data_IF_047196138614
#
_entry.id   IF_047196138614
#
_cell.length_a   1.000
_cell.length_b   1.000
_cell.length_c   1.000
_cell.angle_alpha   90.00
_cell.angle_beta   90.00
_cell.angle_gamma   90.00
#
_symmetry.space_group_name_H-M   'P 1'
#
loop_
_entity.id
_entity.type
_entity.pdbx_description
1 polymer ?
#
# COMPACT_ATOMS: atom_id res chain seq x y z
N UNK A 1 -17.71 -13.84 1.38
CA UNK A 1 -16.81 -14.22 2.96
C UNK A 1 -16.71 -15.72 2.90
N UNK A 2 -17.57 -16.91 2.63
CA UNK A 2 -17.56 -18.11 2.59
C UNK A 2 -16.46 -18.63 1.36
N UNK A 3 -16.51 -18.12 0.46
CA UNK A 3 -15.50 -18.86 -0.68
C UNK A 3 -14.12 -18.50 -0.35
N UNK A 4 -13.81 -18.49 0.62
CA UNK A 4 -12.42 -17.89 0.69
C UNK A 4 -12.06 -19.04 2.24
N UNK A 5 -12.73 -19.74 2.79
CA UNK A 5 -12.61 -20.36 3.47
C UNK A 5 -11.45 -21.90 3.54
N UNK A 6 -11.75 -22.47 2.60
CA UNK A 6 -10.68 -23.25 1.86
C UNK A 6 -9.29 -23.39 1.65
N UNK A 7 -8.48 -22.64 2.57
CA UNK A 7 -7.38 -22.89 2.06
C UNK A 7 -6.37 -23.19 2.95
N UNK A 8 -6.05 -24.27 2.42
CA UNK A 8 -5.46 -25.74 3.40
C UNK A 8 -3.87 -25.17 3.24
N UNK A 9 -3.36 -24.40 2.59
CA UNK A 9 -2.00 -24.41 2.45
C UNK A 9 -1.40 -22.46 2.97
N UNK A 10 -0.39 -22.15 2.68
CA UNK A 10 -0.12 -20.36 2.82
C UNK A 10 -0.70 -19.72 1.82
N UNK A 11 0.21 -18.93 1.70
CA UNK A 11 -0.37 -17.58 0.61
C UNK A 11 0.27 -18.09 -0.01
N UNK A 12 -0.91 -18.43 -1.47
CA UNK A 12 -0.13 -18.71 -3.06
C UNK A 12 -0.85 -17.92 -3.85
N UNK A 13 -0.51 -17.83 -5.23
CA UNK A 13 -1.27 -16.66 -6.32
C UNK A 13 -2.56 -17.05 -6.08
N UNK A 14 -2.30 -18.11 -6.35
CA UNK A 14 -3.73 -19.28 -7.05
C UNK A 14 -4.70 -18.84 -6.35
N UNK A 15 -4.54 -18.56 -4.48
CA UNK A 15 -5.80 -18.13 -4.02
C UNK A 15 -6.30 -16.99 -4.13
N UNK A 16 -5.29 -15.56 -4.34
CA UNK A 16 -5.36 -14.48 -5.19
C UNK A 16 -6.30 -14.16 -6.44
N UNK A 17 -6.03 -15.21 -7.31
CA UNK A 17 -6.79 -15.13 -8.97
C UNK A 17 -8.00 -16.20 -8.24
N UNK A 18 -8.35 -17.29 -7.78
CA UNK A 18 -8.88 -17.61 -7.36
C UNK A 18 -10.43 -16.52 -6.72
N UNK A 19 -9.71 -15.50 -5.78
CA UNK A 19 -10.65 -14.23 -5.25
C UNK A 19 -11.23 -13.42 -6.32
N UNK A 20 -10.23 -12.98 -6.94
CA UNK A 20 -10.02 -11.66 -8.07
C UNK A 20 -11.56 -12.67 -9.25
N UNK A 21 -11.04 -13.80 -9.65
CA UNK A 21 -12.44 -14.72 -10.90
C UNK A 21 -13.94 -14.51 -10.09
N UNK A 22 -13.87 -14.64 -9.05
CA UNK A 22 -15.07 -14.56 -7.96
C UNK A 22 -15.96 -13.15 -8.25
N UNK A 23 -14.74 -12.46 -7.77
CA UNK A 23 -15.10 -10.70 -7.65
C UNK A 23 -15.18 -10.25 -9.32
N UNK A 24 -14.64 -10.35 -10.14
CA UNK A 24 -14.84 -9.86 -11.56
C UNK A 24 -15.49 -10.64 -11.97
N UNK A 25 -16.35 -11.52 -11.53
CA UNK A 25 -17.75 -12.18 -12.08
C UNK A 25 -19.16 -11.10 -11.54
N UNK A 26 -19.44 -10.82 -10.09
CA UNK A 26 -20.27 -9.62 -10.27
C UNK A 26 -20.31 -8.29 -10.57
N UNK A 27 -19.54 -8.24 -11.78
CA UNK A 27 -19.16 -7.32 -13.05
C UNK A 27 -19.07 -5.53 -12.82
N UNK A 28 -19.18 -5.75 -11.36
CA UNK A 28 -19.22 -4.31 -10.58
C UNK A 28 -17.81 -3.42 -9.56
N UNK A 29 -16.84 -4.63 -9.92
CA UNK A 29 -15.69 -4.65 -8.93
C UNK A 29 -14.64 -4.13 -9.92
N UNK A 30 -14.08 -2.54 -9.62
CA UNK A 30 -12.94 -2.19 -10.66
C UNK A 30 -11.33 -2.36 -9.77
N UNK A 31 -11.18 -2.58 -9.02
CA UNK A 31 -10.02 -2.84 -7.95
C UNK A 31 -10.15 -4.33 -7.63
N UNK A 32 -8.63 -4.62 -7.71
CA UNK A 32 -8.06 -6.15 -7.29
C UNK A 32 -7.07 -5.54 -5.62
N UNK A 33 -7.71 -5.49 -4.47
CA UNK A 33 -6.54 -5.21 -3.54
C UNK A 33 -5.90 -6.24 -2.72
N UNK A 34 -4.44 -6.58 -2.92
CA UNK A 34 -3.59 -7.72 -3.05
C UNK A 34 -2.10 -7.07 -2.16
N UNK A 35 -2.01 -7.23 -1.23
CA UNK A 35 -0.57 -6.92 -0.41
C UNK A 35 0.36 -7.19 -1.05
N UNK A 36 0.63 -8.43 -2.00
CA UNK A 36 1.78 -8.73 -2.93
C UNK A 36 1.02 -8.26 -4.28
N UNK A 37 0.36 -7.24 -4.52
CA UNK A 37 0.03 -6.78 -6.35
C UNK A 37 1.09 -6.99 -6.92
N UNK A 38 2.07 -6.19 -6.42
CA UNK A 38 3.41 -5.99 -7.56
C UNK A 38 3.70 -7.21 -7.91
N UNK A 39 3.89 -8.16 -7.07
CA UNK A 39 4.78 -9.58 -7.59
C UNK A 39 3.59 -10.23 -8.51
N UNK A 40 2.07 -9.83 -7.44
CA UNK A 40 0.91 -10.98 -8.18
C UNK A 40 0.71 -10.57 -9.82
N UNK A 41 0.60 -8.75 -9.96
CA UNK A 41 -0.09 -8.71 -10.95
C UNK A 41 0.84 -8.88 -12.42
N UNK A 42 2.31 -8.90 -12.03
CA UNK A 42 3.03 -9.63 -13.60
C UNK A 42 3.21 -11.09 -13.78
N UNK A 43 2.45 -11.59 -12.34
CA UNK A 43 2.90 -12.92 -12.46
C UNK A 43 1.86 -13.67 -13.79
N UNK A 44 0.30 -12.95 -13.08
CA UNK A 44 -1.00 -12.99 -13.71
C UNK A 44 -0.91 -12.41 -14.97
N UNK A 45 -0.26 -11.55 -15.45
CA UNK A 45 0.20 -11.18 -16.69
C UNK A 45 0.69 -12.45 -17.44
N UNK A 46 1.75 -12.88 -16.96
CA UNK A 46 2.66 -14.63 -17.69
C UNK A 46 1.37 -15.40 -18.00
N UNK A 47 0.28 -15.57 -16.47
CA UNK A 47 -0.25 -16.86 -16.68
C UNK A 47 -1.66 -16.70 -18.03
N UNK A 48 -1.70 -15.36 -18.16
CA UNK A 48 -2.76 -15.09 -18.74
C UNK A 48 -2.28 -15.40 -20.38
N UNK A 49 -1.22 -15.25 -20.83
CA UNK A 49 -0.24 -15.51 -22.00
C UNK A 49 -0.07 -17.02 -22.30
N UNK A 50 -0.09 -17.60 -21.63
CA UNK A 50 -0.65 -18.98 -21.29
C UNK A 50 -2.18 -19.73 -21.54
N UNK A 51 -2.46 -18.74 -20.66
CA UNK A 51 -3.86 -18.97 -20.59
C UNK A 51 -5.05 -18.28 -20.52
N UNK A 52 -5.23 -17.63 -21.94
CA UNK A 52 -6.45 -16.53 -22.45
C UNK A 52 -7.62 -16.48 -21.73
N UNK A 53 -8.30 -17.39 -21.49
CA UNK A 53 -9.28 -17.44 -20.75
C UNK A 53 -9.65 -16.31 -19.54
N UNK A 54 -8.66 -16.22 -18.98
CA UNK A 54 -8.07 -15.67 -17.70
C UNK A 54 -8.06 -13.87 -17.85
N UNK A 55 -8.09 -13.39 -19.01
CA UNK A 55 -7.57 -12.10 -19.69
C UNK A 55 -8.86 -11.39 -19.13
N UNK A 56 -9.87 -11.69 -18.97
CA UNK A 56 -10.70 -10.79 -17.95
C UNK A 56 -10.74 -10.71 -16.80
N UNK A 57 -9.58 -11.31 -15.91
CA UNK A 57 -9.02 -10.46 -14.88
C UNK A 57 -8.43 -9.56 -14.73
N UNK A 58 -7.56 -9.03 -16.14
CA UNK A 58 -6.33 -8.11 -16.20
C UNK A 58 -7.18 -6.70 -16.48
N UNK A 59 -8.90 -6.85 -16.40
CA UNK A 59 -9.48 -5.88 -16.15
C UNK A 59 -9.62 -5.03 -15.11
N UNK A 60 -9.50 -5.54 -14.42
CA UNK A 60 -9.21 -4.79 -12.96
C UNK A 60 -8.22 -4.11 -12.37
N UNK A 61 -8.20 -2.72 -11.77
CA UNK A 61 -6.52 -2.47 -11.35
C UNK A 61 -6.27 -2.75 -10.04
N UNK A 62 -4.92 -3.84 -10.10
CA UNK A 62 -4.34 -4.16 -8.96
C UNK A 62 -3.95 -2.96 -7.78
N UNK A 63 -4.20 -3.21 -6.71
CA UNK A 63 -4.19 -2.15 -5.63
C UNK A 63 -3.40 -2.27 -4.46
N UNK A 64 -2.25 -1.79 -4.31
CA UNK A 64 -1.79 -1.96 -2.65
C UNK A 64 -2.19 -1.13 -2.02
N UNK A 65 -3.08 -1.71 -1.10
CA UNK A 65 -3.41 -1.01 0.06
C UNK A 65 -2.12 0.31 0.61
N UNK A 66 -2.26 2.00 1.22
CA UNK A 66 -1.38 2.96 1.58
C UNK A 66 -0.59 2.52 2.37
N UNK A 67 -0.71 1.70 3.87
CA UNK A 67 0.17 1.44 4.49
C UNK A 67 1.05 0.27 3.88
N UNK A 68 0.47 -0.65 2.99
CA UNK A 68 1.96 -1.79 2.51
C UNK A 68 2.49 -0.85 1.17
N UNK A 69 1.57 0.05 0.50
CA UNK A 69 2.80 0.81 -0.61
C UNK A 69 4.06 1.21 -0.08
N UNK A 70 3.64 1.98 1.30
CA UNK A 70 4.81 2.92 1.77
C UNK A 70 5.82 1.89 2.45
N UNK A 71 5.94 0.89 2.52
CA UNK A 71 6.81 -0.57 3.34
C UNK A 71 7.63 -0.91 1.67
N UNK A 72 6.73 -0.75 0.51
CA UNK A 72 7.46 -1.41 -1.01
C UNK A 72 8.98 0.49 -1.22
N UNK A 73 9.45 -0.24 -2.15
CA UNK A 73 9.88 0.61 -2.87
C UNK A 73 9.10 2.23 -3.72
N UNK A 74 9.74 3.53 -3.88
CA UNK A 74 8.80 4.50 -4.00
C UNK A 74 8.10 4.07 -5.51
N UNK A 75 8.91 3.42 -6.43
CA UNK A 75 8.68 2.67 -7.76
C UNK A 75 7.29 2.53 -7.97
N UNK A 76 7.21 1.19 -6.67
CA UNK A 76 5.74 0.27 -6.24
C UNK A 76 4.97 1.34 -5.47
N UNK A 77 5.31 2.26 -5.00
CA UNK A 77 4.22 3.08 -3.97
C UNK A 77 3.61 4.01 -5.09
N UNK A 78 3.82 4.27 -6.02
CA UNK A 78 3.68 5.40 -7.38
C UNK A 78 2.94 4.47 -8.06
N UNK A 79 2.96 3.51 -8.71
CA UNK A 79 2.71 2.57 -9.54
C UNK A 79 1.55 1.73 -8.78
N UNK A 80 1.24 0.91 -7.59
CA UNK A 80 0.34 0.28 -6.67
C UNK A 80 -0.27 0.46 -6.04
N UNK A 81 0.03 2.01 -5.71
CA UNK A 81 -0.38 2.75 -4.14
C UNK A 81 -2.01 2.91 -4.53
N UNK A 82 -2.76 2.47 -3.78
CA UNK A 82 -4.55 3.28 -4.28
C UNK A 82 -4.37 4.78 -3.99
N UNK A 83 -3.62 5.64 -3.18
CA UNK A 83 -3.47 6.96 -3.43
C UNK A 83 -3.63 7.51 -4.72
N UNK A 84 -2.57 6.86 -5.55
CA UNK A 84 -1.84 7.35 -6.78
C UNK A 84 -3.18 7.00 -8.37
N UNK A 85 -4.03 5.74 -7.52
CA UNK A 85 -4.97 5.52 -8.71
C UNK A 85 -5.99 6.24 -9.02
N UNK A 86 -6.47 6.49 -9.93
CA UNK A 86 -7.80 6.99 -9.80
C UNK A 86 -9.15 6.61 -9.91
N UNK A 87 -10.29 6.84 -9.47
CA UNK A 87 -11.17 6.08 -8.73
C UNK A 87 -11.23 5.27 -7.69
N UNK A 88 -9.94 5.07 -6.97
CA UNK A 88 -9.57 4.10 -5.48
C UNK A 88 -10.34 5.16 -4.48
N UNK A 89 -10.75 6.14 -4.34
CA UNK A 89 -10.80 7.01 -3.19
C UNK A 89 -9.51 7.16 -2.00
N UNK A 90 -10.62 7.67 -1.13
CA UNK A 90 -9.81 7.77 0.51
C UNK A 90 -9.39 6.96 0.92
N UNK A 91 -9.43 5.39 0.30
CA UNK A 91 -9.48 4.76 0.84
C UNK A 91 -8.16 3.86 1.55
N UNK A 92 -7.91 3.47 2.87
CA UNK A 92 -6.08 3.02 3.00
C UNK A 92 -6.04 1.80 2.81
N UNK A 93 -6.93 0.88 1.61
CA UNK A 93 -6.64 -0.48 1.33
C UNK A 93 -6.50 -1.25 2.44
N UNK A 94 -6.95 -1.24 3.51
CA UNK A 94 -6.87 -2.03 4.88
C UNK A 94 -8.14 -3.03 5.47
N UNK A 95 -9.52 -2.32 4.80
CA UNK A 95 -10.75 -3.09 4.90
C UNK A 95 -10.41 -4.96 5.89
N UNK A 96 -9.71 -5.81 4.47
CA UNK A 96 -9.37 -7.25 5.01
C UNK A 96 -9.18 -6.95 6.43
N UNK A 97 -8.03 -6.10 6.68
CA UNK A 97 -7.51 -6.28 7.76
C UNK A 97 -8.14 -5.80 9.19
N UNK A 98 -9.15 -5.11 9.44
CA UNK A 98 -9.77 -4.45 10.12
C UNK A 98 -10.87 -5.62 10.47
N UNK A 99 -11.60 -5.85 9.25
CA UNK A 99 -11.90 -7.47 9.51
C UNK A 99 -11.55 -8.57 10.42
N UNK A 100 -10.32 -8.64 10.03
CA UNK A 100 -9.64 -9.59 10.65
C UNK A 100 -9.22 -9.36 12.14
N UNK A 101 -8.84 -8.12 12.70
CA UNK A 101 -8.80 -7.49 13.77
C UNK A 101 -9.70 -7.73 14.33
N UNK A 102 -11.26 -8.00 13.79
CA UNK A 102 -11.90 -8.12 14.80
C UNK A 102 -12.77 -9.18 14.63
N UNK A 103 -12.41 -10.31 14.08
CA UNK A 103 -12.67 -11.34 14.33
C UNK A 103 -11.38 -12.19 14.89
N UNK A 104 -9.93 -12.06 15.10
CA UNK A 104 -9.27 -12.27 15.79
C UNK A 104 -9.60 -12.59 17.46
N UNK A 105 -10.20 -11.28 17.39
CA UNK A 105 -10.75 -11.53 19.10
C UNK A 105 -11.90 -12.31 19.61
N UNK A 106 -12.41 -13.22 18.75
CA UNK A 106 -13.32 -14.20 18.72
C UNK A 106 -12.55 -15.48 18.84
N UNK A 107 -11.10 -15.44 18.15
CA UNK A 107 -10.10 -16.45 18.21
C UNK A 107 -9.75 -16.90 19.86
N UNK A 108 -9.48 -16.03 20.59
CA UNK A 108 -8.72 -15.78 21.89
C UNK A 108 -10.03 -16.70 22.48
N UNK A 109 -10.82 -16.06 22.87
CA UNK A 109 -12.27 -16.82 23.33
C UNK A 109 -13.34 -17.91 22.78
N UNK A 110 -12.63 -18.93 21.84
CA UNK A 110 -12.70 -19.81 20.40
C UNK A 110 -12.32 -21.10 20.71
N UNK A 111 -11.04 -20.27 21.20
CA UNK A 111 -9.76 -21.32 21.67
C UNK A 111 -9.73 -22.91 21.76
N UNK A 112 -10.23 -22.89 22.75
CA UNK A 112 -10.73 -24.14 23.65
C UNK A 112 -12.12 -24.98 23.22
N UNK A 113 -13.07 -24.08 22.68
CA UNK A 113 -14.44 -24.85 21.85
C UNK A 113 -13.89 -25.91 21.06
N UNK A 114 -15.15 -26.76 20.59
CA UNK A 114 -14.90 -27.70 19.84
C UNK A 114 -15.30 -26.97 18.50
N UNK A 115 -14.94 -27.29 17.49
CA UNK A 115 -14.99 -27.56 15.86
C UNK A 115 -16.05 -27.15 15.87
N UNK A 116 -17.78 -27.48 15.99
CA UNK A 116 -18.73 -27.25 15.69
C UNK A 116 -19.73 -25.92 16.57
N UNK A 117 -19.18 -25.77 17.57
CA UNK A 117 -19.40 -24.99 18.71
C UNK A 117 -18.38 -23.22 18.11
N UNK A 118 -17.22 -23.53 17.79
CA UNK A 118 -16.19 -22.33 17.21
C UNK A 118 -17.35 -21.87 16.21
N UNK A 119 -17.54 -22.92 15.18
CA UNK A 119 -17.97 -22.16 13.85
C UNK A 119 -19.54 -21.58 13.63
N UNK A 120 -20.33 -22.19 14.62
CA UNK A 120 -21.29 -21.38 15.25
C UNK A 120 -21.05 -20.07 16.05
N UNK A 121 -20.15 -19.87 16.63
CA UNK A 121 -19.57 -18.43 17.32
C UNK A 121 -19.26 -17.38 16.22
N UNK A 122 -18.65 -18.44 15.57
CA UNK A 122 -17.77 -16.97 14.21
C UNK A 122 -18.77 -16.45 13.20
N UNK A 123 -19.87 -17.38 13.60
CA UNK A 123 -21.00 -17.11 12.22
C UNK A 123 -22.10 -16.16 13.34
N UNK A 124 -22.41 -16.00 14.16
CA UNK A 124 -23.18 -14.91 15.11
C UNK A 124 -22.17 -13.83 15.29
N UNK A 125 -20.71 -14.11 15.45
CA UNK A 125 -19.89 -12.81 15.79
C UNK A 125 -20.36 -11.71 14.37
N UNK A 126 -20.19 -12.62 13.05
CA UNK A 126 -20.07 -11.96 11.60
C UNK A 126 -21.58 -11.63 11.43
N UNK A 127 -22.53 -12.37 11.65
CA UNK A 127 -24.00 -11.47 11.85
C UNK A 127 -24.39 -10.29 12.21
N UNK A 128 -23.67 -10.20 14.03
CA UNK A 128 -23.77 -9.22 14.67
C UNK A 128 -23.16 -8.08 13.97
N UNK A 129 -21.75 -8.30 13.34
CA UNK A 129 -21.07 -7.63 12.54
C UNK A 129 -21.54 -6.57 11.87
N UNK A 130 -22.15 -7.29 10.86
CA UNK A 130 -23.41 -6.99 9.46
C UNK A 130 -24.47 -6.38 10.01
N UNK A 131 -25.35 -6.58 10.82
CA UNK A 131 -25.78 -6.26 11.57
C UNK A 131 -25.65 -4.20 12.12
N UNK A 132 -24.95 -4.42 13.10
CA UNK A 132 -24.14 -3.05 13.81
C UNK A 132 -23.32 -2.12 12.02
N UNK A 133 -23.22 -2.90 11.20
CA UNK A 133 -22.97 -2.30 9.58
C UNK A 133 -23.98 -1.23 9.47
N UNK A 134 -24.69 -2.01 8.93
CA UNK A 134 -26.15 -1.93 8.56
C UNK A 134 -27.23 -0.48 9.41
N UNK A 135 -27.05 -1.17 10.77
CA UNK A 135 -27.93 0.30 11.76
C UNK A 135 -27.04 1.31 12.05
N UNK A 136 -25.94 1.56 11.32
CA UNK A 136 -25.02 2.83 11.91
C UNK A 136 -24.76 3.12 10.65
N UNK A 137 -25.02 2.97 9.33
CA UNK A 137 -24.53 3.11 8.14
C UNK A 137 -24.88 4.28 8.15
N UNK A 138 -25.65 4.85 8.09
CA UNK A 138 -26.14 6.67 8.44
C UNK A 138 -25.06 7.87 9.27
N UNK A 139 -24.93 7.00 10.29
CA UNK A 139 -23.94 7.95 11.09
C UNK A 139 -22.58 7.88 10.94
N UNK A 140 -22.40 6.79 10.18
CA UNK A 140 -20.64 6.08 9.41
C UNK A 140 -20.79 6.97 8.54
N UNK A 141 -21.86 7.09 7.34
CA UNK A 141 -21.78 7.60 6.24
C UNK A 141 -20.97 9.41 6.42
N UNK A 142 -22.28 9.91 7.25
CA UNK A 142 -22.20 11.48 7.78
C UNK A 142 -20.64 11.33 8.74
N UNK A 143 -20.57 11.33 9.45
CA UNK A 143 -18.89 11.63 10.38
C UNK A 143 -18.39 11.20 9.13
N UNK A 144 -18.04 10.44 8.07
CA UNK A 144 -16.63 10.19 7.56
C UNK A 144 -17.26 11.74 6.35
N UNK A 145 -18.35 11.82 5.88
CA UNK A 145 -18.65 12.99 4.82
C UNK A 145 -17.86 14.49 5.28
N UNK A 146 -18.38 14.56 7.19
CA UNK A 146 -17.61 16.02 7.26
C UNK A 146 -16.39 15.88 7.92
N UNK A 147 -15.65 14.85 7.86
CA UNK A 147 -14.24 14.43 8.46
C UNK A 147 -13.45 15.03 6.83
N UNK A 148 -14.45 14.32 5.91
CA UNK A 148 -13.66 14.10 4.47
C UNK A 148 -13.50 15.86 4.06
N UNK A 149 -14.85 16.80 4.44
CA UNK A 149 -15.02 18.29 3.79
C UNK A 149 -13.68 18.90 4.68
N UNK A 150 -13.85 19.00 5.56
CA UNK A 150 -12.82 19.28 6.34
C UNK A 150 -11.52 19.29 6.42
N UNK A 151 -11.24 17.94 6.08
CA UNK A 151 -9.74 17.50 5.36
C UNK A 151 -9.76 18.43 4.18
N UNK A 152 -10.37 18.25 3.30
CA UNK A 152 -10.69 18.35 1.84
C UNK A 152 -9.79 19.97 1.74
N UNK A 153 -10.73 20.43 2.51
CA UNK A 153 -10.53 21.94 2.75
C UNK A 153 -9.00 22.52 3.51
N UNK A 154 -8.41 21.78 4.50
CA UNK A 154 -7.35 21.70 4.95
C UNK A 154 -6.06 21.47 3.72
N UNK A 155 -5.98 20.61 3.34
CA UNK A 155 -4.88 19.90 2.77
C UNK A 155 -5.31 20.31 1.08
N UNK A 156 -6.32 21.57 0.44
CA UNK A 156 -6.28 22.15 -0.63
C UNK A 156 -5.51 23.66 -0.34
N UNK A 157 -5.82 23.97 1.01
CA UNK A 157 -5.06 25.60 1.18
C UNK A 157 -3.65 24.74 1.52
N UNK A 158 -2.98 23.44 2.16
CA UNK A 158 -1.76 23.62 2.19
C UNK A 158 -0.98 23.16 0.75
N UNK A 159 -1.94 22.76 -0.39
CA UNK A 159 -1.64 22.70 -1.68
C UNK A 159 -1.23 24.14 -2.42
N UNK A 160 -2.34 25.00 -2.01
CA UNK A 160 -2.41 26.63 -2.46
C UNK A 160 -0.90 27.19 -1.21
N UNK A 161 -0.77 27.06 -0.98
CA UNK A 161 0.12 27.42 0.15
C UNK A 161 1.96 27.17 -0.64
N UNK A 162 2.26 25.47 -0.19
CA UNK A 162 3.50 24.95 -1.20
C UNK A 162 3.40 25.42 -2.74
N UNK A 163 2.25 25.54 -3.43
CA UNK A 163 2.37 26.29 -5.03
C UNK A 163 2.76 27.59 -4.91
N UNK A 164 3.18 28.35 -3.87
CA UNK A 164 3.18 29.78 -3.60
C UNK A 164 4.25 29.89 -3.02
N UNK A 165 4.75 29.06 -2.41
CA UNK A 165 5.90 29.03 -1.90
C UNK A 165 7.60 28.75 -2.60
N UNK A 166 6.41 27.74 -3.60
CA UNK A 166 7.48 27.67 -4.40
C UNK A 166 7.56 28.17 -5.96
N UNK A 167 6.80 28.78 -6.08
CA UNK A 167 6.12 29.48 -7.36
C UNK A 167 6.22 28.95 -8.64
N UNK A 168 5.25 27.97 -8.07
CA UNK A 168 4.27 26.78 -8.99
C UNK A 168 3.19 26.95 -9.78
N UNK A 169 2.97 27.17 -10.80
CA UNK A 169 1.68 27.30 -11.67
C UNK A 169 1.59 26.41 -12.21
N UNK A 170 0.08 26.17 -12.67
CA UNK A 170 -0.57 25.05 -12.64
C UNK A 170 -0.09 23.94 -13.96
N UNK A 171 0.70 25.00 -14.86
CA UNK A 171 1.08 24.13 -16.02
C UNK A 171 2.36 23.52 -15.56
N UNK A 172 3.03 24.06 -14.80
CA UNK A 172 4.61 23.26 -13.75
C UNK A 172 4.32 21.78 -12.93
N UNK A 173 3.26 22.18 -12.11
CA UNK A 173 2.23 21.23 -11.51
C UNK A 173 1.82 19.76 -12.28
N UNK A 174 0.93 20.33 -13.57
CA UNK A 174 1.00 18.88 -14.44
C UNK A 174 2.21 18.55 -14.88
N UNK A 175 2.90 19.06 -15.29
CA UNK A 175 4.81 18.27 -15.76
C UNK A 175 5.22 17.82 -14.73
N UNK A 176 5.45 18.35 -13.36
CA UNK A 176 6.04 17.56 -12.42
C UNK A 176 5.05 16.35 -11.89
N UNK A 177 3.50 16.10 -12.40
CA UNK A 177 3.04 15.13 -11.90
C UNK A 177 3.54 14.15 -13.00
N UNK A 178 3.37 14.82 -14.12
CA UNK A 178 3.23 13.20 -15.39
C UNK A 178 5.28 12.70 -15.25
N UNK A 179 5.95 13.99 -14.77
CA UNK A 179 7.45 12.93 -14.19
C UNK A 179 7.69 12.22 -13.68
N UNK A 180 6.72 12.52 -12.21
CA UNK A 180 6.76 11.42 -10.84
C UNK A 180 6.00 10.59 -11.33
N UNK A 181 4.52 10.60 -12.62
CA UNK A 181 4.16 9.15 -12.55
C UNK A 181 4.90 8.72 -13.68
N UNK A 182 5.58 8.73 -14.54
CA UNK A 182 6.54 7.91 -15.23
C UNK A 182 7.59 7.62 -15.21
N UNK A 183 7.95 7.85 -13.66
CA UNK A 183 9.16 7.89 -12.78
C UNK A 183 9.69 6.18 -13.16
N UNK A 184 8.00 5.08 -12.71
CA UNK A 184 7.77 3.88 -12.35
C UNK A 184 8.51 3.00 -13.77
N UNK A 185 8.31 3.16 -14.60
CA UNK A 185 8.79 2.86 -15.99
C UNK A 185 10.16 3.14 -16.65
N UNK A 186 10.85 4.30 -16.31
CA UNK A 186 11.88 4.41 -16.54
C UNK A 186 12.98 3.92 -15.44
N UNK A 187 12.34 3.69 -14.34
CA UNK A 187 13.26 2.71 -13.26
C UNK A 187 13.70 1.12 -13.46
N UNK A 188 12.45 0.41 -14.32
CA UNK A 188 12.70 -0.78 -13.99
C UNK A 188 13.10 -1.37 -15.65
N UNK A 189 13.13 -0.04 -17.03
CA UNK A 189 14.64 -0.64 -17.80
C UNK A 189 15.86 -0.21 -17.38
N UNK A 190 16.19 0.41 -16.48
CA UNK A 190 17.50 0.46 -16.37
C UNK A 190 18.28 -0.44 -15.42
N UNK A 191 17.10 -1.56 -14.71
CA UNK A 191 17.50 -2.66 -13.51
C UNK A 191 17.52 -4.01 -14.25
N UNK A 192 17.95 -3.66 -15.35
CA UNK A 192 17.98 -5.32 -16.29
C UNK A 192 19.56 -5.43 -16.54
N UNK A 193 20.68 -4.03 -16.24
CA UNK A 193 21.75 -5.04 -16.39
C UNK A 193 22.79 -4.10 -16.04
N UNK A 194 23.32 -5.27 -15.20
CA UNK A 194 25.22 -5.21 -14.75
C UNK A 194 24.45 -5.75 -13.20
N UNK A 195 25.83 -6.40 -12.41
CA UNK A 195 26.18 -7.03 -11.28
C UNK A 195 25.29 -5.44 -10.02
N UNK A 196 25.78 -4.55 -10.52
CA UNK A 196 25.82 -3.43 -10.04
C UNK A 196 24.41 -3.42 -9.37
N UNK A 197 22.96 -3.44 -10.28
CA UNK A 197 22.04 -3.80 -10.05
C UNK A 197 21.50 -4.95 -8.76
N UNK A 198 21.97 -5.40 -8.51
CA UNK A 198 22.00 -6.22 -7.10
C UNK A 198 22.42 -5.87 -6.03
N UNK A 199 23.27 -5.23 -5.91
CA UNK A 199 24.17 -4.47 -4.93
C UNK A 199 23.01 -3.73 -4.19
N UNK A 200 22.36 -2.61 -4.94
CA UNK A 200 21.11 -1.83 -4.87
C UNK A 200 20.09 -2.18 -4.92
N UNK A 201 19.55 -3.47 -5.40
CA UNK A 201 18.16 -4.40 -4.58
C UNK A 201 18.85 -4.57 -3.26
N UNK A 202 19.69 -5.25 -3.04
CA UNK A 202 19.95 -5.96 -1.73
C UNK A 202 20.16 -4.84 -0.41
N UNK A 203 20.63 -3.40 -1.00
CA UNK A 203 20.30 -2.36 0.26
C UNK A 203 19.35 -2.09 0.40
N UNK A 204 18.07 -1.86 -0.43
CA UNK A 204 17.09 -1.36 -0.43
C UNK A 204 16.14 -2.49 0.13
N UNK A 205 15.96 -3.90 -0.06
CA UNK A 205 15.73 -4.90 0.42
C UNK A 205 16.05 -5.10 2.06
N UNK A 206 17.68 -4.73 2.52
CA UNK A 206 17.80 -4.89 4.14
C UNK A 206 17.06 -3.39 4.48
N UNK A 207 17.47 -2.26 3.93
CA UNK A 207 16.47 -1.18 4.66
C UNK A 207 15.04 -1.12 4.72
N UNK A 208 14.00 -1.84 3.76
CA UNK A 208 12.90 -2.15 3.91
C UNK A 208 13.23 -3.09 5.40
N UNK A 209 13.71 -4.38 5.40
CA UNK A 209 13.73 -5.30 6.34
C UNK A 209 13.99 -4.78 7.93
N UNK A 210 14.88 -4.12 7.73
CA UNK A 210 14.83 -2.83 9.22
C UNK A 210 14.10 -2.35 9.76
N UNK A 211 13.44 -1.42 8.60
CA UNK A 211 12.27 -0.32 8.75
C UNK A 211 10.91 -1.57 9.49
N UNK A 212 10.65 -2.19 8.42
CA UNK A 212 9.00 -3.56 9.17
C UNK A 212 9.39 -4.11 10.20
N UNK A 213 10.57 -4.53 10.53
CA UNK A 213 11.09 -5.49 11.75
C UNK A 213 11.02 -4.30 13.10
N UNK A 214 11.56 -2.94 12.88
CA UNK A 214 11.13 -1.81 13.69
C UNK A 214 9.90 -1.80 14.34
N UNK A 215 8.96 -1.64 12.97
CA UNK A 215 7.51 -1.12 13.02
C UNK A 215 6.93 -2.71 13.93
N UNK A 216 6.97 -3.84 13.63
CA UNK A 216 6.75 -5.00 14.45
C UNK A 216 6.89 -5.30 15.73
N UNK A 217 8.42 -4.81 16.13
CA UNK A 217 9.26 -4.79 17.21
C UNK A 217 8.18 -3.79 18.78
N UNK A 218 7.71 -2.37 17.89
CA UNK A 218 7.36 -1.65 19.36
C UNK A 218 5.42 -1.93 18.58
N UNK A 219 5.13 -1.67 18.03
CA UNK A 219 3.46 -2.22 18.09
C UNK A 219 2.97 -3.71 17.86
N UNK A 220 3.72 -4.69 17.88
CA UNK A 220 2.78 -5.56 17.67
C UNK A 220 3.25 -7.17 18.36
N UNK A 221 4.71 -6.69 19.26
CA UNK A 221 5.51 -8.29 20.01
C UNK A 221 5.16 -8.11 21.54
N UNK A 222 4.23 -8.60 22.42
CA UNK A 222 4.15 -8.55 23.82
C UNK A 222 4.88 -9.10 24.47
N UNK A 223 5.69 -10.03 23.52
CA UNK A 223 6.54 -11.37 24.18
C UNK A 223 7.99 -10.91 24.53
N UNK A 224 9.01 -10.93 25.62
CA UNK A 224 10.04 -10.98 25.50
C UNK A 224 11.08 -12.22 24.54
N UNK A 225 10.73 -12.92 24.47
CA UNK A 225 11.63 -14.18 23.68
C UNK A 225 11.24 -13.45 22.04
N UNK A 226 10.17 -13.11 21.36
CA UNK A 226 10.01 -12.91 20.61
C UNK A 226 10.33 -11.22 20.25
N UNK A 227 10.31 -10.84 21.06
CA UNK A 227 11.07 -8.93 20.97
C UNK A 227 12.56 -9.30 20.59
N UNK A 228 13.35 -9.82 21.64
CA UNK A 228 14.66 -10.20 21.26
C UNK A 228 15.55 -11.27 20.40
N UNK A 229 14.26 -12.01 19.55
CA UNK A 229 14.32 -12.72 18.22
C UNK A 229 14.62 -11.54 16.95
N UNK A 230 13.68 -10.51 17.18
CA UNK A 230 13.15 -9.61 16.38
C UNK A 230 14.43 -8.50 16.68
N UNK A 231 14.72 -8.22 17.69
CA UNK A 231 16.28 -7.20 17.94
C UNK A 231 17.10 -7.93 17.12
N UNK A 232 17.29 -9.10 17.40
CA UNK A 232 18.75 -9.62 16.92
C UNK A 232 18.64 -9.73 15.14
N UNK A 233 17.33 -10.14 14.88
CA UNK A 233 17.24 -9.82 13.23
C UNK A 233 17.37 -8.22 12.61
N UNK A 234 17.24 -7.53 13.47
CA UNK A 234 17.62 -6.37 13.26
C UNK A 234 18.69 -5.65 13.05
N UNK A 235 19.37 -6.15 14.28
CA UNK A 235 21.01 -6.40 14.34
C UNK A 235 22.06 -6.57 12.99
N UNK A 236 21.55 -7.93 13.15
CA UNK A 236 22.68 -8.42 12.09
C UNK A 236 21.64 -7.82 10.75
N UNK A 237 20.74 -7.62 10.10
CA UNK A 237 19.72 -6.63 9.23
C UNK A 237 20.71 -5.42 8.58
N UNK A 238 20.93 -4.81 9.76
CA UNK A 238 21.62 -3.40 10.04
C UNK A 238 23.48 -3.31 9.87
N UNK A 239 23.68 -4.92 10.24
CA UNK A 239 25.40 -4.92 9.85
C UNK A 239 25.37 -5.11 8.54
N UNK A 240 24.56 -6.10 7.81
CA UNK A 240 24.43 -6.59 6.66
C UNK A 240 24.38 -5.03 5.61
N UNK A 241 23.53 -4.32 5.86
CA UNK A 241 22.89 -3.09 5.53
C UNK A 241 24.59 -2.11 5.51
N UNK A 242 25.21 -1.83 6.37
CA UNK A 242 26.15 -1.15 6.38
C UNK A 242 27.30 -1.88 5.73
N UNK A 243 27.31 -3.42 5.54
CA UNK A 243 28.73 -3.45 4.87
C UNK A 243 28.32 -3.40 3.21
N UNK A 244 26.93 -3.50 2.40
CA UNK A 244 26.36 -3.79 1.61
C UNK A 244 26.84 -2.04 1.37
N UNK A 245 26.50 -0.69 1.98
CA UNK A 245 26.69 0.49 1.75
C UNK A 245 28.14 0.79 1.34
N UNK A 246 29.11 0.10 2.43
CA UNK A 246 30.61 0.01 2.10
C UNK A 246 31.05 -0.23 0.32
N UNK A 247 30.57 -1.72 0.44
CA UNK A 247 30.50 -2.25 -0.66
C UNK A 247 30.07 -1.17 -1.86
N UNK A 248 28.88 -0.24 -2.30
CA UNK A 248 28.74 0.30 -3.09
C UNK A 248 29.63 1.78 -2.77
N UNK A 249 30.04 2.28 -2.04
CA UNK A 249 30.76 3.56 -1.82
C UNK A 249 32.02 3.21 -2.63
N UNK A 250 32.48 1.40 -2.20
CA UNK A 250 33.66 1.36 -2.86
C UNK A 250 33.43 0.83 -4.39
N UNK A 251 32.61 0.56 -5.05
CA UNK A 251 32.35 0.21 -6.54
C UNK A 251 31.97 1.88 -7.22
N UNK A 252 31.12 2.56 -6.28
CA UNK A 252 30.75 3.51 -7.23
C UNK A 252 30.69 4.55 -6.51
N UNK A 253 32.04 5.69 -6.40
CA UNK A 253 32.28 6.75 -5.66
C UNK A 253 31.12 7.57 -6.02
N UNK A 254 30.31 7.71 -7.03
CA UNK A 254 29.92 8.56 -6.91
C UNK A 254 27.87 8.88 -5.84
N UNK A 255 27.59 7.43 -5.78
CA UNK A 255 26.80 7.57 -4.74
C UNK A 255 26.94 7.62 -3.53
N UNK A 256 27.30 8.63 -2.88
CA UNK A 256 27.27 8.61 -1.45
C UNK A 256 26.14 8.39 -0.55
N UNK A 257 26.05 7.18 -0.13
CA UNK A 257 25.00 7.36 0.87
C UNK A 257 25.16 7.67 2.13
N UNK A 258 24.24 7.97 2.97
CA UNK A 258 24.67 8.42 4.59
C UNK A 258 24.40 7.40 5.73
N UNK A 259 25.31 7.39 6.71
CA UNK A 259 24.88 6.50 7.66
C UNK A 259 23.87 5.59 7.45
N UNK A 260 23.93 4.48 7.76
CA UNK A 260 22.66 3.27 8.19
C UNK A 260 21.59 4.09 8.95
N UNK A 261 22.16 4.65 10.26
CA UNK A 261 21.40 5.52 11.33
C UNK A 261 20.61 6.37 11.00
N UNK A 262 21.07 7.41 9.93
CA UNK A 262 20.72 8.40 9.48
C UNK A 262 19.71 7.85 8.31
N UNK A 263 20.42 7.37 7.34
CA UNK A 263 19.59 6.58 6.66
C UNK A 263 17.83 6.20 6.76
N UNK A 264 18.31 5.07 7.84
CA UNK A 264 16.89 4.47 8.57
C UNK A 264 16.03 5.81 9.69
N UNK A 265 16.67 6.78 9.82
CA UNK A 265 15.46 7.50 10.72
C UNK A 265 15.19 8.70 9.71
N UNK A 266 15.54 8.78 8.07
CA UNK A 266 14.81 9.70 7.13
C UNK A 266 13.74 9.03 6.67
N UNK A 267 12.68 9.28 6.90
CA UNK A 267 11.13 9.33 6.40
C UNK A 267 11.17 9.17 4.82
N UNK A 268 10.55 8.39 4.10
CA UNK A 268 11.01 8.18 2.68
C UNK A 268 11.96 8.66 1.68
N UNK A 269 13.21 7.39 2.23
CA UNK A 269 14.87 8.02 1.43
C UNK A 269 14.57 7.78 0.05
N UNK A 270 14.87 8.67 -0.20
CA UNK A 270 15.25 8.52 -2.23
C UNK A 270 16.59 8.07 -1.98
N UNK A 271 16.79 6.98 -3.14
CA UNK A 271 17.76 6.28 -3.19
C UNK A 271 18.67 7.42 -4.76
N UNK A 272 19.68 7.55 -4.77
CA UNK A 272 20.83 7.96 -5.71
C UNK A 272 20.28 7.43 -6.96
N UNK A 273 20.24 5.70 -6.73
CA UNK A 273 20.75 5.54 -8.52
C UNK A 273 18.92 5.79 -8.72
N UNK A 274 17.73 5.90 -8.19
CA UNK A 274 16.63 5.96 -8.53
C UNK A 274 16.35 7.58 -9.20
N UNK A 275 17.46 8.30 -9.24
CA UNK A 275 17.71 9.93 -9.87
C UNK A 275 17.78 9.51 -11.52
N UNK A 276 17.00 9.68 -12.52
CA UNK A 276 17.33 9.94 -13.45
C UNK A 276 17.88 11.28 -14.09
N UNK A 277 19.45 11.16 -14.76
CA UNK A 277 19.62 12.29 -15.68
C UNK A 277 19.74 13.80 -14.85
N UNK A 278 21.07 13.70 -15.27
CA UNK A 278 21.30 15.31 -14.91
C UNK A 278 20.31 16.41 -14.41
N UNK A 279 20.79 17.26 -13.25
CA UNK A 279 19.79 18.43 -12.83
C UNK A 279 18.61 17.81 -11.40
N UNK A 280 18.11 16.75 -11.00
CA UNK A 280 17.16 16.47 -10.69
C UNK A 280 17.36 17.02 -8.87
N UNK A 281 17.66 18.14 -8.47
CA UNK A 281 17.40 18.61 -6.75
C UNK A 281 16.15 18.65 -6.63
N UNK A 282 15.34 18.34 -7.42
CA UNK A 282 13.91 18.64 -7.19
C UNK A 282 12.91 17.39 -6.86
N UNK A 283 13.47 16.15 -7.13
CA UNK A 283 12.52 14.94 -6.88
C UNK A 283 11.72 14.83 -5.44
N UNK A 284 12.30 14.83 -4.53
CA UNK A 284 11.57 14.92 -2.93
C UNK A 284 10.48 15.97 -3.01
N UNK A 285 10.80 17.53 -3.51
CA UNK A 285 9.70 18.51 -3.93
C UNK A 285 8.50 17.96 -4.52
N UNK A 286 9.40 17.45 -5.92
CA UNK A 286 7.74 17.26 -6.85
C UNK A 286 7.29 15.91 -6.47
N UNK A 287 7.94 14.99 -5.52
CA UNK A 287 6.73 13.84 -4.54
C UNK A 287 6.30 14.67 -4.04
N UNK A 288 6.23 15.35 -3.46
CA UNK A 288 5.72 16.14 -2.13
C UNK A 288 4.44 16.90 -2.41
N UNK A 289 4.89 17.81 -3.47
CA UNK A 289 3.70 18.38 -3.81
C UNK A 289 2.76 17.12 -4.64
N UNK A 290 3.63 15.92 -5.65
CA UNK A 290 2.29 15.50 -6.33
C UNK A 290 1.63 14.40 -4.94
N UNK A 291 2.23 13.89 -4.02
CA UNK A 291 1.39 12.95 -3.20
C UNK A 291 0.48 14.01 -2.32
N UNK A 292 0.73 15.50 -2.10
CA UNK A 292 -0.41 16.28 -1.55
C UNK A 292 -1.62 16.31 -2.87
N UNK A 293 -1.64 16.46 -3.83
CA UNK A 293 -2.19 16.69 -5.42
C UNK A 293 -2.96 15.35 -5.05
N UNK A 294 -2.70 14.06 -5.25
CA UNK A 294 -3.27 12.88 -5.22
C UNK A 294 -4.27 12.80 -4.29
N UNK A 295 -3.54 13.29 -2.82
CA UNK A 295 -4.79 13.19 -1.82
C UNK A 295 -6.06 14.00 -1.92
N UNK A 296 -5.33 15.41 -2.26
CA UNK A 296 -6.86 16.47 -2.45
C UNK A 296 -7.75 15.81 -4.21
N UNK A 297 -7.10 15.15 -4.64
CA UNK A 297 -7.90 14.11 -5.63
C UNK A 297 -9.17 13.23 -5.07
N UNK A 298 -8.11 12.66 -4.29
CA UNK A 298 -8.67 11.41 -3.66
C UNK A 298 -9.82 11.76 -2.82
N UNK A 299 -9.57 12.69 -2.23
CA UNK A 299 -10.49 13.34 -1.02
C UNK A 299 -11.93 14.01 -1.78
N UNK A 300 -11.51 14.73 -2.97
CA UNK A 300 -12.78 14.88 -4.12
C UNK A 300 -13.65 14.05 -4.57
N UNK A 301 -12.80 12.96 -4.76
CA UNK A 301 -13.89 11.51 -5.42
C UNK A 301 -14.53 11.08 -4.16
N UNK A 302 -14.02 11.17 -3.03
CA UNK A 302 -14.46 10.19 -1.97
C UNK A 302 -15.44 11.31 -1.19
N UNK A 303 -15.28 12.80 -1.79
CA UNK A 303 -17.06 13.93 -1.24
C UNK A 303 -18.06 13.16 -1.95
N UNK A 304 -17.80 12.61 -3.49
CA UNK A 304 -19.12 12.52 -4.35
C UNK A 304 -19.09 11.45 -3.84
N UNK A 305 -18.57 10.49 -3.99
CA UNK A 305 -19.37 8.96 -3.54
C UNK A 305 -19.72 8.60 -2.32
N UNK A 306 -19.21 9.70 -1.42
CA UNK A 306 -20.10 10.02 0.36
C UNK A 306 -21.95 10.42 -0.42
N UNK A 307 -21.81 11.22 -1.30
CA UNK A 307 -23.00 11.79 -1.70
C UNK A 307 -23.90 10.60 -2.08
N UNK A 308 -23.25 10.12 -3.23
CA UNK A 308 -23.77 8.66 -3.95
C UNK A 308 -24.07 7.82 -2.97
N UNK A 309 -23.22 7.60 -2.19
CA UNK A 309 -23.68 6.26 -1.03
C UNK A 309 -25.13 6.34 -0.06
N UNK A 310 -24.66 8.30 0.29
CA UNK A 310 -25.78 8.82 1.10
C UNK A 310 -27.10 8.25 0.53
N UNK A 311 -27.64 9.23 -0.88
CA UNK A 311 -28.53 9.04 -1.18
C UNK A 311 -29.23 7.76 -1.32
N UNK A 312 -28.41 6.51 -2.23
CA UNK A 312 -28.66 4.45 -2.17
C UNK A 312 -29.13 4.75 -1.11
N UNK A 313 -28.49 4.85 0.19
CA UNK A 313 -29.05 4.28 1.38
C UNK A 313 -30.10 5.05 2.03
N UNK A 314 -30.51 6.47 1.89
CA UNK A 314 -31.30 7.05 1.82
C UNK A 314 -32.93 6.71 1.17
N UNK A 315 -32.61 5.74 0.07
CA UNK A 315 -33.41 5.49 -1.47
C UNK A 315 -34.25 3.98 -0.99
N UNK A 316 -33.12 2.99 -0.11
CA UNK A 316 -33.41 1.97 0.08
C UNK A 316 -34.06 1.69 1.34
N UNK A 317 -34.25 2.86 2.69
CA UNK A 317 -35.46 2.60 3.68
C UNK A 317 -36.52 2.84 3.40
#
# INVERSE_FOLDING_TARGET
>A
MRRALNMYRGEIYAYAMYLQKELSSAGTVGFFRCDVACKYWPNLQKVVQACPELEELLKMHPLLSVMHAKVHEWSRELKWGGRNQPGADHTTGEEVKQVNSFISRAAVTTKYMSKAVRTDIITLLAMGWNKRKFTNMDRMLAKRYVKNVKRLKEETSLLEEKQAELDINDTVLQEWTAEVQQWPEATLQDSQTGQTGHLQKKIEGLYLSVKQRKYYLYRLTDGNKRRHQILRKIVEDKAALTTAIVQLHEQQAEFRLPTVDELLNTDNFVWPWQRLGTSNSHLAIKKAIFDRLMLVNRLQEEEWILGEEMKRHWGRR
#
